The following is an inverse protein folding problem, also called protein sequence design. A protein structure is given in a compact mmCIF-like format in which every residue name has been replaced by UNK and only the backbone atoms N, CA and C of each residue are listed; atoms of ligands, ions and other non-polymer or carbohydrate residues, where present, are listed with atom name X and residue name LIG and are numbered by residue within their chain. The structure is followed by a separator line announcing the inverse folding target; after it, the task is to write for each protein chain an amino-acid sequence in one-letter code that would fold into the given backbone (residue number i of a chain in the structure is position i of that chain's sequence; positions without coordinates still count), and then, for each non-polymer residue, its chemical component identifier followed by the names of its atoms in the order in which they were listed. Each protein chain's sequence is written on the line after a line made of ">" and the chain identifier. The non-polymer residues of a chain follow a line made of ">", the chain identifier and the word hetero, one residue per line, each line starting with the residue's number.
data_IF_840145883073
#
_entry.id   IF_840145883073
#
_cell.length_a   1.000
_cell.length_b   1.000
_cell.length_c   1.000
_cell.angle_alpha   90.00
_cell.angle_beta   90.00
_cell.angle_gamma   90.00
#
_symmetry.space_group_name_H-M   'P 1'
#
loop_
_entity.id
_entity.type
_entity.pdbx_description
1 polymer ?
#
# COMPACT_ATOMS: atom_id res chain seq x y z
N UNK A 1 -16.36 -0.24 -0.15
CA UNK A 1 -17.48 0.60 -0.34
C UNK A 1 -18.49 0.39 -0.78
N UNK A 2 -18.50 -0.13 -1.96
CA UNK A 2 -19.63 -1.16 -2.83
C UNK A 2 -20.33 -2.24 -2.12
N UNK A 3 -19.52 -2.72 -1.28
CA UNK A 3 -20.25 -3.64 0.42
C UNK A 3 -20.76 -3.03 1.05
N UNK A 4 -20.60 -1.80 1.55
CA UNK A 4 -21.10 -1.35 2.82
C UNK A 4 -22.52 -0.78 2.41
N UNK A 5 -22.37 0.31 0.44
CA UNK A 5 -23.64 0.60 0.03
C UNK A 5 -24.51 -0.51 -0.50
N UNK A 6 -24.10 -1.63 -0.75
CA UNK A 6 -24.87 -2.81 -0.90
C UNK A 6 -25.85 -3.05 0.49
N UNK A 7 -25.16 -3.64 1.00
CA UNK A 7 -25.89 -3.66 2.51
C UNK A 7 -26.79 -2.57 3.03
N UNK A 8 -26.37 -1.36 3.12
CA UNK A 8 -26.85 -0.11 2.94
C UNK A 8 -28.18 -0.25 2.14
N UNK A 9 -28.24 -0.14 1.29
CA UNK A 9 -29.63 -0.11 0.32
C UNK A 9 -30.81 -1.26 0.76
N UNK A 10 -29.93 -2.38 0.77
CA UNK A 10 -30.74 -3.74 1.77
C UNK A 10 -31.78 -3.61 2.47
N UNK A 11 -30.80 -2.96 3.66
CA UNK A 11 -31.46 -1.98 5.28
C UNK A 11 -32.58 -1.14 4.73
N UNK A 12 -32.23 -0.06 3.76
CA UNK A 12 -33.40 1.11 3.94
C UNK A 12 -34.80 0.34 2.98
N UNK A 13 -34.38 -0.24 2.38
CA UNK A 13 -35.41 -0.73 1.18
C UNK A 13 -36.32 -2.08 2.24
N UNK A 14 -35.35 -2.70 3.15
CA UNK A 14 -36.10 -3.65 4.33
C UNK A 14 -37.10 -2.67 5.20
N UNK A 15 -36.70 -1.04 5.54
CA UNK A 15 -37.04 -0.63 6.55
C UNK A 15 -38.70 0.15 6.15
N UNK A 16 -38.36 0.55 4.05
CA UNK A 16 -39.27 1.18 3.62
C UNK A 16 -40.58 -0.08 3.11
N UNK A 17 -40.48 -1.56 3.71
CA UNK A 17 -41.20 -2.65 3.65
C UNK A 17 -41.54 -2.95 2.00
N UNK A 18 -40.55 -2.61 1.41
CA UNK A 18 -40.21 -3.13 0.00
C UNK A 18 -39.68 -4.63 -0.12
N UNK A 19 -38.86 -5.06 0.83
CA UNK A 19 -38.78 -6.40 1.26
C UNK A 19 -38.86 -7.29 2.20
N UNK A 20 -39.06 -8.82 2.03
CA UNK A 20 -39.79 -9.45 3.42
C UNK A 20 -38.29 -9.75 3.69
N UNK A 21 -38.21 -10.44 4.93
CA UNK A 21 -37.22 -11.15 5.66
C UNK A 21 -36.19 -12.31 4.81
N UNK A 22 -36.72 -12.96 3.98
CA UNK A 22 -35.92 -13.67 3.17
C UNK A 22 -35.77 -13.25 2.55
N UNK A 23 -35.89 -12.38 1.44
CA UNK A 23 -35.87 -11.58 -0.04
C UNK A 23 -34.39 -10.84 0.27
N UNK A 24 -34.17 -10.01 2.13
CA UNK A 24 -33.38 -9.30 2.45
C UNK A 24 -31.96 -10.51 2.27
N UNK A 25 -32.05 -12.11 3.51
CA UNK A 25 -31.12 -13.02 3.28
C UNK A 25 -30.84 -13.56 1.96
N UNK A 26 -31.70 -13.83 1.15
CA UNK A 26 -31.13 -13.89 -0.36
C UNK A 26 -30.08 -12.67 -1.26
N UNK A 27 -30.57 -11.88 -1.00
CA UNK A 27 -29.94 -10.46 -1.15
C UNK A 27 -28.13 -10.38 -0.66
N UNK A 28 -28.49 -10.72 0.74
CA UNK A 28 -27.45 -10.30 1.70
C UNK A 28 -26.52 -11.69 1.03
N UNK A 29 -26.87 -12.93 1.06
CA UNK A 29 -25.88 -13.87 0.90
C UNK A 29 -25.27 -14.16 -0.90
N UNK A 30 -26.13 -13.23 -1.51
CA UNK A 30 -25.39 -12.93 -2.80
C UNK A 30 -24.20 -11.65 -2.75
N UNK A 31 -24.02 -10.99 -2.63
CA UNK A 31 -22.95 -10.05 -2.10
C UNK A 31 -21.73 -10.82 -1.99
N UNK A 32 -21.21 -10.47 -3.05
CA UNK A 32 -19.43 -10.46 -3.86
C UNK A 32 -19.06 -9.43 -3.73
N UNK A 33 -17.91 -9.61 -2.53
CA UNK A 33 -16.66 -8.80 -3.06
C UNK A 33 -16.49 -8.49 -3.92
N UNK A 34 -16.26 -7.11 -5.34
CA UNK A 34 -15.40 -6.73 -6.09
C UNK A 34 -14.19 -7.42 -5.86
N UNK A 35 -13.35 -7.98 -6.42
CA UNK A 35 -11.63 -8.18 -6.48
C UNK A 35 -11.23 -7.86 -7.59
N UNK A 36 -10.22 -7.11 -8.02
CA UNK A 36 -9.13 -7.27 -8.52
C UNK A 36 -8.28 -8.08 -8.74
N UNK A 37 -8.50 -8.51 -10.32
CA UNK A 37 -6.90 -9.68 -10.35
C UNK A 37 -5.94 -8.98 -10.01
N UNK A 38 -4.70 -9.63 -8.92
CA UNK A 38 -3.79 -9.40 -8.42
C UNK A 38 -2.79 -9.33 -8.90
N UNK A 39 -2.05 -9.76 -10.43
CA UNK A 39 -1.37 -9.22 -11.14
C UNK A 39 -1.43 -7.94 -12.10
N UNK A 40 -2.67 -7.57 -12.16
CA UNK A 40 -3.76 -5.93 -12.62
C UNK A 40 -2.89 -5.40 -11.97
N UNK A 41 -3.59 -5.36 -10.33
CA UNK A 41 -2.88 -4.61 -9.95
C UNK A 41 -1.44 -4.24 -9.43
N UNK A 42 -0.44 -5.65 -9.64
CA UNK A 42 1.15 -5.24 -9.46
C UNK A 42 1.46 -4.00 -10.49
N UNK A 43 0.71 -4.41 -11.79
CA UNK A 43 1.31 -3.91 -12.93
C UNK A 43 0.84 -2.19 -13.04
N UNK A 44 -0.16 -1.94 -12.59
CA UNK A 44 -0.60 -0.63 -12.11
C UNK A 44 0.27 0.20 -10.91
N UNK A 45 0.62 -0.32 -10.02
CA UNK A 45 1.35 0.43 -8.64
C UNK A 45 2.63 0.36 -9.35
N UNK A 46 3.10 -0.95 -10.14
CA UNK A 46 4.30 -0.35 -10.54
C UNK A 46 4.47 0.36 -11.93
N UNK A 47 3.62 0.87 -12.76
CA UNK A 47 3.47 1.82 -13.76
C UNK A 47 2.92 3.18 -12.93
N UNK A 48 2.22 3.12 -11.60
CA UNK A 48 1.89 4.41 -10.51
C UNK A 48 3.55 5.35 -10.09
N UNK A 49 4.18 3.90 -9.53
CA UNK A 49 5.54 4.08 -8.84
C UNK A 49 6.57 4.99 -10.13
N UNK A 50 6.66 4.48 -11.21
CA UNK A 50 7.42 4.79 -12.22
C UNK A 50 7.52 5.90 -12.70
N UNK A 51 6.20 6.41 -13.31
CA UNK A 51 5.69 7.59 -13.39
C UNK A 51 5.97 8.87 -12.49
N UNK A 52 6.16 7.95 -10.86
CA UNK A 52 6.28 9.22 -9.81
C UNK A 52 7.99 9.35 -9.85
N UNK A 53 8.54 8.40 -10.29
CA UNK A 53 10.02 8.45 -10.46
C UNK A 53 10.45 9.37 -11.75
N UNK A 54 9.76 9.37 -12.78
CA UNK A 54 10.19 10.20 -13.83
C UNK A 54 9.45 11.96 -13.75
N UNK A 55 8.31 11.73 -12.51
CA UNK A 55 7.96 13.40 -12.26
C UNK A 55 8.64 13.86 -11.28
N UNK A 56 10.12 12.87 -10.65
CA UNK A 56 10.85 13.77 -9.44
C UNK A 56 12.14 14.03 -9.79
N UNK A 57 12.08 13.47 -11.63
CA UNK A 57 13.72 14.06 -12.68
C UNK A 57 14.54 12.74 -12.85
N UNK A 58 13.50 11.37 -12.51
CA UNK A 58 14.33 10.26 -12.76
C UNK A 58 14.41 10.20 -14.28
N UNK A 59 15.77 9.85 -14.32
CA UNK A 59 15.84 9.08 -15.99
C UNK A 59 15.04 7.86 -16.24
N UNK A 60 14.83 7.64 -17.54
CA UNK A 60 14.34 6.36 -17.80
C UNK A 60 14.78 5.08 -17.46
N UNK A 61 15.85 4.60 -17.15
CA UNK A 61 16.50 3.92 -16.49
C UNK A 61 15.52 3.83 -15.04
N UNK A 62 15.81 4.30 -14.63
CA UNK A 62 14.93 4.94 -13.03
C UNK A 62 13.73 4.21 -12.94
N UNK A 63 13.03 4.49 -14.04
CA UNK A 63 11.90 4.53 -14.52
C UNK A 63 11.29 3.21 -14.31
N UNK A 64 12.11 2.54 -14.74
CA UNK A 64 12.19 0.75 -15.66
C UNK A 64 12.63 0.38 -14.23
N UNK A 65 13.36 0.79 -12.96
CA UNK A 65 14.00 0.22 -12.22
C UNK A 65 13.05 0.34 -10.82
N UNK A 66 12.09 1.57 -11.35
CA UNK A 66 11.45 1.47 -9.78
C UNK A 66 10.54 0.84 -10.34
N UNK A 67 9.82 0.70 -11.68
CA UNK A 67 8.54 -0.32 -12.07
C UNK A 67 8.86 -1.86 -11.44
N UNK A 68 10.17 -2.45 -11.89
CA UNK A 68 10.22 -3.78 -11.38
C UNK A 68 10.22 -4.05 -9.49
N UNK A 69 11.08 -2.99 -8.73
CA UNK A 69 11.06 -3.38 -7.41
C UNK A 69 9.38 -3.20 -7.12
N UNK A 70 8.91 -2.18 -7.20
CA UNK A 70 7.64 -1.97 -7.01
C UNK A 70 6.74 -2.73 -7.32
N UNK A 71 6.94 -3.42 -8.49
CA UNK A 71 6.30 -4.93 -8.80
C UNK A 71 6.45 -6.02 -7.86
N UNK A 72 7.68 -6.27 -7.62
CA UNK A 72 7.97 -7.46 -6.82
C UNK A 72 7.64 -7.21 -5.62
N UNK A 73 7.75 -5.97 -4.88
CA UNK A 73 7.80 -5.71 -3.92
C UNK A 73 5.91 -5.82 -3.27
N UNK A 74 5.24 -5.55 -4.85
CA UNK A 74 4.03 -5.49 -4.41
C UNK A 74 3.22 -7.18 -4.72
N UNK A 75 3.80 -7.98 -5.31
CA UNK A 75 3.80 -8.98 -5.21
C UNK A 75 3.98 -9.78 -4.14
N UNK A 76 5.33 -9.52 -3.56
CA UNK A 76 5.43 -10.18 -1.77
C UNK A 76 4.38 -9.96 -1.01
N UNK A 77 4.13 -8.49 -1.03
CA UNK A 77 2.96 -7.57 0.00
C UNK A 77 1.65 -8.37 -0.20
N UNK A 78 1.25 -8.88 -1.28
CA UNK A 78 0.14 -9.72 -1.70
C UNK A 78 0.18 -10.83 -1.48
N UNK A 79 1.41 -11.59 -1.41
CA UNK A 79 1.51 -12.91 -1.17
C UNK A 79 1.58 -13.30 0.45
N UNK A 80 1.97 -12.40 0.91
CA UNK A 80 1.84 -12.31 2.54
C UNK A 80 1.01 -12.14 3.57
N UNK A 81 0.17 -10.93 2.56
CA UNK A 81 -1.05 -10.49 2.87
C UNK A 81 -2.48 -11.86 3.06
N UNK A 82 -1.86 -12.56 1.95
CA UNK A 82 -2.42 -13.74 1.80
C UNK A 82 -2.69 -14.73 3.00
N UNK A 83 -1.51 -14.95 3.66
CA UNK A 83 -1.30 -15.71 4.35
C UNK A 83 -1.15 -15.21 6.06
N UNK A 84 -2.42 -13.98 5.69
CA UNK A 84 -2.72 -13.27 7.15
C UNK A 84 -1.68 -13.41 8.04
N UNK A 85 -0.92 -12.85 7.63
CA UNK A 85 0.52 -12.41 8.79
C UNK A 85 0.28 -11.00 9.35
N UNK A 86 1.29 -10.38 10.38
CA UNK A 86 0.46 -9.41 11.03
C UNK A 86 1.34 -8.17 10.00
N UNK A 87 0.17 -7.08 9.72
CA UNK A 87 0.89 -5.76 8.86
C UNK A 87 2.14 -5.43 9.18
N UNK A 88 2.75 -5.24 10.12
CA UNK A 88 3.67 -5.03 10.37
C UNK A 88 4.60 -5.89 9.67
N UNK A 89 4.99 -6.99 10.03
CA UNK A 89 5.80 -8.19 9.09
C UNK A 89 5.87 -7.96 7.93
N UNK A 90 4.34 -7.88 7.39
CA UNK A 90 4.37 -7.73 5.80
C UNK A 90 4.87 -6.31 5.44
N UNK A 91 4.82 -4.98 5.72
CA UNK A 91 5.29 -3.68 5.12
C UNK A 91 6.97 -4.24 5.41
N UNK A 92 7.36 -4.52 7.01
CA UNK A 92 9.09 -4.49 6.85
C UNK A 92 9.79 -5.74 5.87
N UNK A 93 8.87 -6.63 5.31
CA UNK A 93 9.38 -7.54 4.29
C UNK A 93 9.23 -7.10 3.07
N UNK A 94 8.20 -6.13 2.29
CA UNK A 94 8.07 -5.76 1.37
C UNK A 94 8.88 -4.41 1.37
N UNK A 95 9.23 -4.11 2.42
CA UNK A 95 10.42 -2.57 2.18
C UNK A 95 11.63 -2.89 1.94
N UNK A 96 11.84 -4.21 2.27
CA UNK A 96 13.41 -5.23 2.63
C UNK A 96 13.63 -5.63 1.16
N UNK A 97 12.66 -6.41 0.50
CA UNK A 97 12.98 -6.41 -0.96
C UNK A 97 13.11 -5.29 -2.02
N UNK A 98 11.90 -4.27 -1.86
CA UNK A 98 12.04 -3.13 -2.29
C UNK A 98 13.29 -2.58 -2.94
N UNK A 99 13.31 -2.04 -1.17
CA UNK A 99 15.12 -1.32 -0.81
C UNK A 99 16.51 -2.40 -1.68
N UNK A 100 16.23 -3.50 -1.37
CA UNK A 100 17.18 -4.95 -1.89
C UNK A 100 17.17 -4.41 -3.38
N UNK A 101 16.47 -4.29 -4.38
CA UNK A 101 16.23 -4.71 -5.47
C UNK A 101 16.88 -2.71 -5.83
N UNK A 102 16.15 -1.84 -5.42
CA UNK A 102 16.52 -0.69 -5.53
C UNK A 102 17.78 -0.61 -5.48
N UNK A 103 18.21 -1.05 -4.48
CA UNK A 103 20.04 -0.81 -4.11
C UNK A 103 20.81 -1.46 -4.96
N UNK A 104 20.35 -2.76 -5.43
CA UNK A 104 21.02 -3.44 -6.44
C UNK A 104 21.66 -2.79 -7.79
N UNK A 105 20.57 -1.89 -8.37
CA UNK A 105 20.77 -0.91 -9.32
C UNK A 105 21.68 0.37 -9.13
N UNK A 106 21.83 0.19 -7.88
CA UNK A 106 23.12 1.32 -7.84
C UNK A 106 24.47 0.79 -7.57
N UNK A 107 24.99 -0.85 -7.11
CA UNK A 107 26.21 -0.81 -7.27
C UNK A 107 26.24 -1.78 -8.92
N UNK A 108 25.29 -1.58 -9.66
CA UNK A 108 25.84 -1.52 -11.40
C UNK A 108 25.67 -0.10 -11.95
N UNK A 109 25.50 0.74 -11.03
CA UNK A 109 25.55 1.99 -11.49
C UNK A 109 24.76 2.17 -12.75
N UNK A 110 23.32 1.44 -12.61
CA UNK A 110 21.70 2.15 -13.74
C UNK A 110 21.41 3.30 -12.61
N UNK A 111 21.56 4.16 -13.06
CA UNK A 111 20.80 5.68 -12.45
C UNK A 111 21.15 6.81 -12.11
N UNK A 112 21.13 8.14 -12.07
CA UNK A 112 21.72 9.26 -12.08
C UNK A 112 21.11 9.28 -10.08
N UNK A 113 20.21 8.70 -9.50
CA UNK A 113 19.66 9.34 -8.37
C UNK A 113 19.38 8.66 -7.56
N UNK A 114 19.80 7.69 -6.00
CA UNK A 114 19.92 6.58 -5.53
C UNK A 114 18.81 6.97 -4.50
N UNK A 115 18.03 8.33 -4.36
CA UNK A 115 16.98 9.31 -3.34
C UNK A 115 15.93 9.12 -4.27
N UNK A 116 15.99 9.64 -5.09
CA UNK A 116 14.89 9.25 -6.36
C UNK A 116 13.97 7.87 -6.72
N UNK A 117 15.12 6.81 -6.44
CA UNK A 117 15.03 5.37 -7.10
C UNK A 117 14.00 4.79 -6.29
N UNK A 118 14.67 5.35 -4.13
CA UNK A 118 13.67 4.31 -3.16
C UNK A 118 12.57 5.32 -2.76
N UNK A 119 12.68 6.50 -2.96
CA UNK A 119 11.56 7.43 -2.67
C UNK A 119 10.36 7.24 -3.42
N UNK A 120 10.20 6.84 -4.44
CA UNK A 120 9.07 6.56 -5.29
C UNK A 120 8.80 5.13 -5.59
N UNK A 121 9.80 4.05 -4.89
CA UNK A 121 9.82 2.65 -4.69
C UNK A 121 8.84 2.27 -3.67
N UNK A 122 9.50 3.29 -2.87
CA UNK A 122 8.39 2.71 -1.09
C UNK A 122 7.31 3.30 -0.84
N UNK A 123 7.05 4.41 -2.18
CA UNK A 123 5.96 5.24 -1.83
C UNK A 123 4.45 4.04 -1.61
N UNK A 124 4.61 2.78 -2.18
CA UNK A 124 3.40 2.21 -2.08
C UNK A 124 2.94 1.34 -1.08
N UNK A 125 4.28 1.55 0.29
CA UNK A 125 4.01 1.36 1.77
C UNK A 125 3.58 2.38 2.45
N UNK A 126 3.70 3.53 1.94
CA UNK A 126 3.01 4.65 2.71
C UNK A 126 1.52 4.26 3.47
N UNK A 127 1.11 4.47 4.29
CA UNK A 127 -0.27 4.18 4.99
C UNK A 127 -0.66 5.33 4.44
N UNK A 128 -1.31 5.41 3.40
CA UNK A 128 -2.14 6.97 2.93
C UNK A 128 -3.51 7.13 3.45
N UNK A 129 -4.49 5.94 3.28
CA UNK A 129 -5.53 5.79 3.63
C UNK A 129 -5.72 6.45 4.50
N UNK A 130 -5.19 5.29 5.56
CA UNK A 130 -5.31 5.73 7.27
C UNK A 130 -4.90 7.33 7.53
N UNK A 131 -3.55 7.30 7.11
CA UNK A 131 -3.42 9.13 7.78
C UNK A 131 -4.71 10.09 7.36
N UNK A 132 -4.94 9.94 5.83
CA UNK A 132 -6.38 10.75 5.80
C UNK A 132 -7.31 10.70 6.24
N UNK A 133 -7.63 9.91 6.95
CA UNK A 133 -8.99 9.61 7.38
C UNK A 133 -8.73 9.61 8.96
N UNK A 134 -7.42 9.49 9.35
CA UNK A 134 -7.22 10.18 10.77
C UNK A 134 -6.98 11.54 11.09
N UNK A 135 -6.76 12.17 10.34
CA UNK A 135 -6.98 13.87 9.83
C UNK A 135 -8.57 14.06 9.52
N UNK A 136 -9.01 13.29 8.58
CA UNK A 136 -10.11 13.63 8.71
C UNK A 136 -11.66 13.42 9.70
N UNK A 137 -10.99 12.29 10.66
CA UNK A 137 -11.90 12.05 12.19
C UNK A 137 -11.85 13.04 13.32
N UNK A 138 -10.48 13.84 13.48
CA UNK A 138 -10.26 14.56 14.55
C UNK A 138 -10.44 15.83 13.68
N UNK A 139 -10.22 16.25 12.89
CA UNK A 139 -11.13 17.57 11.87
C UNK A 139 -12.62 17.48 12.65
N UNK A 140 -13.53 16.19 12.77
CA UNK A 140 -14.68 16.19 12.60
C UNK A 140 -15.03 15.84 14.29
N UNK A 141 -14.18 16.16 14.79
CA UNK A 141 -14.39 15.95 16.79
C UNK A 141 -14.35 14.54 17.00
N UNK A 142 -14.04 13.60 16.23
CA UNK A 142 -13.61 12.30 16.01
C UNK A 142 -12.46 11.69 16.59
N UNK A 143 -11.83 12.54 17.66
CA UNK A 143 -10.22 12.60 18.39
C UNK A 143 -10.32 10.82 18.67
N UNK A 144 -10.42 10.24 19.51
CA UNK A 144 -10.57 9.22 19.56
C UNK A 144 -9.92 7.93 18.73
N UNK A 145 -11.40 7.96 17.61
CA UNK A 145 -11.03 7.42 16.23
C UNK A 145 -9.61 7.45 15.69
N UNK A 146 -9.57 9.14 15.53
CA UNK A 146 -8.68 9.35 14.68
C UNK A 146 -7.36 9.24 15.20
N UNK A 147 -6.94 9.08 16.55
CA UNK A 147 -5.98 8.69 17.70
C UNK A 147 -5.15 7.34 17.16
N UNK A 148 -6.31 6.38 17.19
CA UNK A 148 -6.26 5.02 17.01
C UNK A 148 -5.97 4.54 15.18
N UNK A 149 -6.45 5.43 14.55
CA UNK A 149 -5.95 5.31 12.84
C UNK A 149 -4.21 6.21 12.93
N UNK A 150 -4.30 6.90 13.67
CA UNK A 150 -3.10 7.29 13.10
C UNK A 150 -1.47 6.71 13.60
N UNK A 151 -2.09 5.97 15.10
CA UNK A 151 -1.07 5.07 15.55
C UNK A 151 -1.10 3.84 15.11
N UNK A 152 -1.80 3.37 13.95
CA UNK A 152 -1.66 2.26 13.13
C UNK A 152 -0.80 2.61 11.82
N UNK A 153 -1.08 3.65 11.10
CA UNK A 153 -0.35 4.65 10.62
C UNK A 153 1.31 4.20 10.65
N UNK A 154 1.33 5.19 12.06
CA UNK A 154 2.86 5.08 12.52
C UNK A 154 3.99 3.81 12.91
N UNK A 155 3.09 2.85 13.67
CA UNK A 155 3.27 1.40 13.22
C UNK A 155 3.82 0.91 11.96
N UNK A 156 2.81 1.16 11.25
CA UNK A 156 3.06 0.44 9.70
C UNK A 156 4.55 1.32 9.20
N UNK A 157 4.60 2.62 9.30
CA UNK A 157 5.53 3.26 8.99
C UNK A 157 6.77 3.13 9.33
N UNK A 158 6.91 2.48 10.85
CA UNK A 158 7.84 1.88 11.52
C UNK A 158 8.54 1.02 11.08
N UNK A 159 7.52 -0.12 10.70
CA UNK A 159 7.87 -1.47 10.30
C UNK A 159 8.27 -1.43 8.96
N UNK A 160 7.93 -0.56 8.16
CA UNK A 160 8.60 -0.30 6.82
C UNK A 160 9.92 0.32 6.86
N UNK A 161 10.17 0.98 7.60
CA UNK A 161 11.36 1.75 8.03
C UNK A 161 12.41 1.15 8.36
N UNK A 162 12.51 0.01 9.36
CA UNK A 162 13.01 -0.79 9.81
C UNK A 162 13.38 -1.72 8.63
N UNK A 163 12.79 -2.48 7.82
CA UNK A 163 12.92 -2.96 6.41
C UNK A 163 14.06 -2.64 5.36
N UNK A 164 13.65 -1.07 5.42
CA UNK A 164 14.83 -0.60 4.54
C UNK A 164 16.19 -0.21 5.02
N UNK A 165 15.76 0.40 6.65
CA UNK A 165 17.42 0.51 7.61
C UNK A 165 17.94 -0.69 7.01
N UNK A 166 17.65 -1.95 7.72
CA UNK A 166 17.55 -3.52 7.18
C UNK A 166 18.75 -3.55 5.85
N UNK A 167 17.57 -3.44 5.04
CA UNK A 167 18.12 -4.02 3.63
C UNK A 167 19.47 -2.86 2.87
N UNK A 168 19.66 -1.40 3.59
CA UNK A 168 20.94 -0.70 3.33
C UNK A 168 21.99 -1.24 3.51
N UNK A 169 21.46 -1.54 5.01
CA UNK A 169 22.41 -2.28 6.16
C UNK A 169 23.71 -3.27 5.51
N UNK A 170 22.52 -4.22 4.67
CA UNK A 170 22.82 -5.77 4.70
C UNK A 170 23.98 -5.50 2.87
N UNK A 171 23.25 -4.25 2.31
CA UNK A 171 24.11 -3.88 1.13
C UNK A 171 25.95 -2.72 1.65
N UNK A 172 25.88 -2.70 2.72
CA UNK A 172 26.70 -2.35 3.10
C UNK A 172 26.51 -0.35 2.58
N UNK A 173 25.41 -0.05 2.05
CA UNK A 173 25.29 1.61 1.78
C UNK A 173 25.05 2.17 2.95
N UNK A 174 26.14 3.05 3.68
CA UNK A 174 26.37 3.46 4.95
C UNK A 174 26.00 5.17 4.48
N UNK A 175 25.91 5.75 3.63
CA UNK A 175 25.27 7.04 3.34
C UNK A 175 23.93 7.35 2.26
N UNK A 176 22.67 7.37 3.30
CA UNK A 176 21.69 7.71 1.98
C UNK A 176 21.70 9.67 2.82
N UNK A 177 22.23 10.29 2.83
CA UNK A 177 22.02 11.75 3.02
C UNK A 177 23.64 11.92 2.81
N UNK A 178 23.44 13.35 2.45
CA UNK A 178 24.70 14.26 2.48
C UNK A 178 24.97 14.43 3.64
#
# INVERSE_FOLDING_TARGET
>A
MQMVTDVQRIVIAVEHKLYDLEMAQQKLNRLKPLKYPPMLVVGMIGLSCASFAHLSGGDWVICVITFFASAEGMFVRQVLSKRHYNPLIVFAMTSFVVSLISGLSLKYQWGNDLQVTLASSVLLLVPGFPLINSLADILKGYINMGIGRWTIATILTFGACLGIVFALSAMNISSWGH
#
